data_IF_774572208207
#
_entry.id   IF_774572208207
#
_cell.length_a   1.000
_cell.length_b   1.000
_cell.length_c   1.000
_cell.angle_alpha   90.00
_cell.angle_beta   90.00
_cell.angle_gamma   90.00
#
_symmetry.space_group_name_H-M   'P 1'
#
loop_
_entity.id
_entity.type
_entity.pdbx_description
1 polymer ?
#
# COMPACT_ATOMS: atom_id res chain seq x y z
N UNK A 1 11.26 -22.64 0.92
CA UNK A 1 10.35 -22.10 0.05
C UNK A 1 9.55 -20.94 -0.29
N UNK A 2 9.67 -20.36 -1.57
CA UNK A 2 9.70 -18.84 -1.48
C UNK A 2 7.61 -18.48 -1.58
N UNK A 3 7.02 -17.85 -0.50
CA UNK A 3 6.01 -17.91 -0.53
C UNK A 3 5.56 -16.30 -0.93
N UNK A 4 5.03 -16.07 -2.47
CA UNK A 4 4.67 -14.77 -2.77
C UNK A 4 3.15 -14.59 -1.89
N UNK A 5 2.95 -13.49 -1.64
CA UNK A 5 1.76 -12.84 -0.86
C UNK A 5 1.63 -11.82 -1.95
N UNK A 6 0.39 -12.24 -2.68
CA UNK A 6 -0.21 -11.24 -3.94
C UNK A 6 -1.28 -10.20 -3.50
N UNK A 7 -1.28 -8.99 -3.33
CA UNK A 7 -2.22 -8.08 -2.95
C UNK A 7 -2.85 -7.31 -3.91
N UNK A 8 -4.30 -7.06 -3.90
CA UNK A 8 -5.50 -6.49 -4.62
C UNK A 8 -5.75 -5.33 -3.62
N UNK A 9 -5.74 -4.33 -3.49
CA UNK A 9 -5.96 -3.47 -2.45
C UNK A 9 -6.46 -2.07 -3.00
N UNK A 10 -7.68 -1.19 -2.20
CA UNK A 10 -7.54 0.22 -2.69
C UNK A 10 -6.56 1.03 -2.19
N UNK A 11 -5.84 2.10 -2.88
CA UNK A 11 -4.89 3.19 -2.23
C UNK A 11 -5.97 4.13 -2.32
N UNK A 12 -5.19 5.25 -1.63
CA UNK A 12 -5.58 6.71 -1.45
C UNK A 12 -4.05 7.67 -1.79
N UNK A 13 -4.29 8.01 -2.25
CA UNK A 13 -3.23 9.20 -2.78
C UNK A 13 -3.58 10.96 -1.77
N UNK A 14 -2.85 11.36 -1.56
CA UNK A 14 -2.71 12.44 -1.17
C UNK A 14 -3.26 13.45 -1.04
N UNK A 15 -4.51 13.28 -2.07
CA UNK A 15 -5.66 13.91 -2.16
C UNK A 15 -7.17 13.23 -2.30
N UNK A 16 -7.07 11.99 -1.68
CA UNK A 16 -7.57 10.85 -1.19
C UNK A 16 -8.24 10.35 -2.69
N UNK A 17 -8.21 10.70 -3.69
CA UNK A 17 -8.13 9.60 -4.79
C UNK A 17 -7.96 8.22 -4.87
N UNK A 18 -8.86 7.55 -4.94
CA UNK A 18 -8.81 6.00 -4.66
C UNK A 18 -8.17 5.39 -6.63
N UNK A 19 -7.15 4.66 -6.12
CA UNK A 19 -6.12 4.30 -7.17
C UNK A 19 -6.12 2.62 -6.47
N UNK A 20 -6.16 1.11 -7.88
CA UNK A 20 -5.95 0.06 -7.15
C UNK A 20 -4.20 -0.10 -7.55
N UNK A 21 -3.87 -1.02 -6.11
CA UNK A 21 -2.66 -0.88 -6.23
C UNK A 21 -2.66 -2.93 -6.37
N UNK A 22 -1.77 -2.96 -6.90
CA UNK A 22 -1.33 -4.85 -7.10
C UNK A 22 -0.03 -4.96 -7.08
N UNK A 23 0.25 -5.57 -6.03
CA UNK A 23 1.70 -5.38 -5.77
C UNK A 23 2.11 -7.17 -4.80
N UNK A 24 2.77 -7.92 -5.55
CA UNK A 24 3.84 -8.81 -4.59
C UNK A 24 4.61 -8.79 -3.38
N UNK A 25 4.15 -9.15 -2.30
CA UNK A 25 5.34 -9.25 -1.22
C UNK A 25 6.00 -10.04 -0.94
N UNK A 26 7.63 -9.85 -1.62
CA UNK A 26 8.92 -10.74 -1.86
C UNK A 26 9.01 -10.79 -0.28
N UNK A 27 8.19 -10.87 1.40
CA UNK A 27 9.11 -11.37 2.16
C UNK A 27 8.93 -12.71 2.95
N UNK A 28 9.49 -13.07 3.57
CA UNK A 28 9.39 -14.42 4.10
C UNK A 28 7.65 -14.59 5.38
N UNK A 29 7.38 -12.93 5.57
CA UNK A 29 5.92 -13.29 6.22
C UNK A 29 5.14 -11.97 5.28
N UNK A 30 3.49 -12.34 5.64
CA UNK A 30 2.77 -11.75 4.75
C UNK A 30 2.79 -10.17 5.81
N UNK A 31 2.05 -9.31 5.15
CA UNK A 31 2.26 -7.83 5.80
C UNK A 31 1.24 -7.57 6.83
N UNK A 32 1.74 -6.93 7.86
CA UNK A 32 0.92 -6.88 9.38
C UNK A 32 -0.36 -6.12 9.26
N UNK A 33 -0.97 -6.88 9.64
CA UNK A 33 -2.77 -6.53 9.75
C UNK A 33 -3.13 -5.03 10.52
N UNK A 34 -4.08 -4.38 9.39
CA UNK A 34 -4.32 -2.41 9.74
C UNK A 34 -2.74 -1.98 9.99
N UNK A 35 -2.07 -2.51 9.34
CA UNK A 35 -0.99 -1.42 9.25
C UNK A 35 -0.82 -0.37 7.62
N UNK A 36 -0.40 1.04 7.95
CA UNK A 36 -0.62 1.67 6.82
C UNK A 36 0.72 1.41 5.90
N UNK A 37 1.01 1.71 4.87
CA UNK A 37 1.59 1.81 4.12
C UNK A 37 1.58 2.72 2.83
N UNK A 38 2.44 3.44 2.61
CA UNK A 38 3.41 4.14 1.36
C UNK A 38 3.71 3.34 0.67
N UNK A 39 2.99 3.51 -0.41
CA UNK A 39 3.40 2.66 -1.77
C UNK A 39 3.54 3.69 -2.84
N UNK A 40 5.08 3.78 -3.27
CA UNK A 40 5.53 3.99 -4.69
C UNK A 40 5.07 3.75 -6.31
N UNK A 41 3.97 4.46 -6.70
CA UNK A 41 3.70 3.84 -7.78
C UNK A 41 3.82 4.89 -8.76
N UNK A 42 4.57 3.86 -9.70
CA UNK A 42 4.61 4.43 -11.84
C UNK A 42 3.84 3.77 -12.24
N UNK A 43 3.34 5.07 -13.28
CA UNK A 43 2.16 4.77 -14.35
C UNK A 43 2.12 3.65 -14.96
N UNK A 44 3.67 3.66 -15.63
CA UNK A 44 4.48 2.24 -16.87
C UNK A 44 4.07 1.17 -16.13
N UNK A 45 4.96 0.73 -14.86
CA UNK A 45 5.05 0.02 -14.08
C UNK A 45 4.27 -0.92 -12.97
N UNK A 46 3.54 0.35 -12.97
CA UNK A 46 2.51 -0.03 -11.39
C UNK A 46 2.90 0.39 -9.80
N UNK A 47 3.15 -0.99 -9.20
CA UNK A 47 3.93 -0.56 -7.97
C UNK A 47 5.21 -0.87 -8.06
N UNK A 48 6.18 -0.17 -7.64
CA UNK A 48 7.57 -0.40 -7.24
C UNK A 48 8.15 -0.60 -6.22
N UNK A 49 7.44 0.08 -5.30
CA UNK A 49 7.88 -0.05 -3.92
C UNK A 49 7.08 0.10 -2.91
N UNK A 50 6.87 -0.45 -1.80
CA UNK A 50 6.02 0.00 -0.31
C UNK A 50 7.09 -0.25 0.83
N UNK A 51 6.79 0.49 1.59
CA UNK A 51 7.12 0.44 2.90
C UNK A 51 5.65 0.73 4.23
N UNK A 52 6.09 0.68 5.68
CA UNK A 52 5.36 0.54 6.48
C UNK A 52 5.40 1.56 7.09
N UNK A 53 4.03 2.36 7.15
CA UNK A 53 4.52 4.49 7.93
C UNK A 53 3.47 4.26 9.00
N UNK A 54 3.78 4.92 10.17
CA UNK A 54 2.88 4.89 11.12
C UNK A 54 1.86 6.08 10.86
N UNK A 55 0.30 5.82 11.24
CA UNK A 55 -1.14 6.51 10.72
C UNK A 55 -0.78 8.02 10.78
N UNK A 56 0.39 8.62 11.77
CA UNK A 56 0.29 10.30 11.80
C UNK A 56 1.43 10.70 10.54
N UNK A 57 2.03 9.73 9.68
CA UNK A 57 2.29 9.72 8.19
C UNK A 57 1.50 9.98 7.27
N UNK A 58 0.36 9.45 7.38
CA UNK A 58 -1.05 9.14 6.32
C UNK A 58 -1.80 10.78 6.37
N UNK A 59 -1.34 10.91 4.75
CA UNK A 59 -2.27 12.07 4.94
C UNK A 59 -3.52 12.25 5.27
N UNK A 60 -4.42 13.34 5.61
CA UNK A 60 -5.58 13.15 6.70
C UNK A 60 -6.46 12.71 4.89
N UNK A 61 -6.16 13.54 4.24
CA UNK A 61 -7.16 12.95 3.46
C UNK A 61 -7.43 11.34 2.79
N UNK A 62 -6.21 10.89 2.53
CA UNK A 62 -6.25 9.14 2.36
C UNK A 62 -6.90 8.32 3.48
N UNK A 63 -6.59 9.40 4.84
CA UNK A 63 -6.82 8.43 5.71
C UNK A 63 -8.21 8.10 6.42
N UNK A 64 -9.24 9.52 5.92
CA UNK A 64 -10.74 9.41 6.47
C UNK A 64 -11.30 8.62 5.15
N UNK A 65 -10.68 7.76 4.05
CA UNK A 65 -10.85 6.91 3.30
C UNK A 65 -10.42 5.82 4.05
N UNK A 66 -9.82 5.45 4.94
CA UNK A 66 -9.31 3.91 5.12
C UNK A 66 -9.54 3.69 6.73
N UNK A 67 -10.55 4.88 7.20
CA UNK A 67 -11.25 4.33 8.60
C UNK A 67 -12.46 4.31 8.50
#
# INVERSE_FOLDING_TARGET
>A
KYTIYAYDLPGYDEKGSLQQLKFNANQDRPLKMNAYLKVIYNDKKGVTDWQRVPRAEVPKAALAKLD
#
